data_IF_788860981832
#
_entry.id   IF_788860981832
#
_cell.length_a   1.000
_cell.length_b   1.000
_cell.length_c   1.000
_cell.angle_alpha   90.00
_cell.angle_beta   90.00
_cell.angle_gamma   90.00
#
_symmetry.space_group_name_H-M   'P 1'
#
loop_
_entity.id
_entity.type
_entity.pdbx_description
1 polymer ?
#
# COMPACT_ATOMS: atom_id res chain seq x y z
N UNK A 1 -23.97 26.61 19.23
CA UNK A 1 -22.91 26.45 18.77
C UNK A 1 -22.86 25.12 18.13
N UNK A 2 -23.03 24.29 17.37
CA UNK A 2 -22.59 23.36 17.27
C UNK A 2 -21.27 23.41 16.36
N UNK A 3 -20.17 23.25 17.27
CA UNK A 3 -18.60 22.69 16.84
C UNK A 3 -18.72 21.76 15.48
N UNK A 4 -18.55 22.25 14.21
CA UNK A 4 -18.38 21.48 13.64
C UNK A 4 -17.14 20.54 12.97
N UNK A 5 -16.66 19.72 13.84
CA UNK A 5 -15.51 18.94 14.08
C UNK A 5 -14.73 18.49 12.32
N UNK A 6 -13.97 19.28 11.84
CA UNK A 6 -13.44 19.58 10.41
C UNK A 6 -12.70 18.38 10.58
N UNK A 7 -13.31 17.13 10.20
CA UNK A 7 -12.88 16.12 9.44
C UNK A 7 -11.25 16.06 8.48
N UNK A 8 -10.61 15.36 8.63
CA UNK A 8 -9.23 15.09 7.62
C UNK A 8 -10.09 14.10 6.64
N UNK A 9 -9.32 14.22 5.79
CA UNK A 9 -9.88 13.58 4.28
C UNK A 9 -9.28 12.11 4.24
N UNK A 10 -8.40 11.68 4.84
CA UNK A 10 -7.75 10.07 4.90
C UNK A 10 -6.86 9.84 5.71
N UNK A 11 -7.03 8.59 6.50
CA UNK A 11 -5.95 7.90 7.41
C UNK A 11 -5.79 6.74 6.12
N UNK A 12 -4.49 6.41 6.50
CA UNK A 12 -4.16 5.20 5.68
C UNK A 12 -2.80 4.24 6.62
N UNK A 13 -2.97 2.91 6.99
CA UNK A 13 -2.48 2.00 7.15
C UNK A 13 -1.75 1.01 6.64
N UNK A 14 0.02 1.11 6.31
CA UNK A 14 0.30 0.93 5.52
C UNK A 14 1.49 -0.62 6.59
N UNK A 15 2.00 -1.56 5.38
CA UNK A 15 3.10 -2.44 5.95
C UNK A 15 4.74 -1.71 6.34
N UNK A 16 4.98 -0.86 5.37
CA UNK A 16 6.21 -0.48 5.89
C UNK A 16 6.30 1.03 5.60
N UNK A 17 7.88 1.02 5.55
CA UNK A 17 8.37 2.85 5.17
C UNK A 17 7.97 2.95 4.23
N UNK A 18 8.48 2.03 2.78
CA UNK A 18 8.51 2.34 1.19
C UNK A 18 6.53 2.40 1.17
N UNK A 19 6.19 1.67 1.53
CA UNK A 19 4.55 2.58 1.21
C UNK A 19 4.18 3.90 1.42
N UNK A 20 4.49 4.10 2.85
CA UNK A 20 4.85 5.17 3.46
C UNK A 20 5.01 6.37 2.73
N UNK A 21 6.19 6.30 2.39
CA UNK A 21 7.20 7.02 1.17
C UNK A 21 6.26 7.74 0.34
N UNK A 22 6.26 6.35 -0.23
CA UNK A 22 5.14 6.18 -1.73
C UNK A 22 3.57 7.18 -2.10
N UNK A 23 3.10 7.04 -0.40
CA UNK A 23 1.74 7.80 -0.15
C UNK A 23 1.77 9.06 -0.10
N UNK A 24 2.74 9.26 1.19
CA UNK A 24 3.24 10.45 0.92
C UNK A 24 3.78 11.28 -0.42
N UNK A 25 4.81 10.74 -1.15
CA UNK A 25 4.80 11.14 -2.06
C UNK A 25 3.66 11.47 -3.19
N UNK A 26 3.08 10.68 -3.24
CA UNK A 26 1.29 11.10 -4.43
C UNK A 26 0.83 12.39 -3.97
N UNK A 27 0.87 12.06 -2.22
CA UNK A 27 -0.26 12.93 -2.08
C UNK A 27 0.04 14.60 -2.11
N UNK A 28 1.62 14.17 -1.67
CA UNK A 28 2.09 16.34 -2.07
C UNK A 28 1.87 16.78 -3.57
N UNK A 29 2.39 15.85 -4.10
CA UNK A 29 1.90 16.01 -5.51
C UNK A 29 0.55 16.73 -6.08
N UNK A 30 -0.95 16.71 -5.15
CA UNK A 30 -1.78 17.01 -5.81
C UNK A 30 -2.15 18.14 -6.74
N UNK A 31 -1.20 19.06 -6.99
CA UNK A 31 -1.20 20.37 -7.24
C UNK A 31 -0.45 19.87 -9.09
N UNK A 32 0.16 18.98 -9.41
CA UNK A 32 0.33 18.47 -10.47
C UNK A 32 -0.22 17.11 -11.10
N UNK A 33 -1.47 17.37 -10.50
CA UNK A 33 -2.14 16.36 -10.62
C UNK A 33 -3.86 16.10 -11.07
N UNK A 34 -3.60 17.76 -10.78
CA UNK A 34 -5.46 18.40 -10.91
C UNK A 34 -6.15 18.25 -9.86
N UNK A 35 -6.25 17.36 -8.95
CA UNK A 35 -6.86 16.74 -7.44
C UNK A 35 -6.51 18.01 -6.41
N UNK A 36 -7.76 18.08 -6.00
CA UNK A 36 -8.05 18.92 -4.35
C UNK A 36 -6.62 18.65 -3.74
N UNK A 37 -6.27 19.12 -3.18
CA UNK A 37 -5.17 18.61 -2.03
C UNK A 37 -6.02 18.15 -0.99
N UNK A 38 -5.20 16.94 -0.55
CA UNK A 38 -5.88 16.00 0.63
C UNK A 38 -5.08 15.97 1.63
N UNK A 39 -5.68 16.10 2.68
CA UNK A 39 -4.99 16.29 4.08
C UNK A 39 -5.18 14.74 4.64
N UNK A 40 -3.70 13.89 4.84
CA UNK A 40 -3.82 12.69 5.13
C UNK A 40 -2.75 12.47 6.17
N UNK A 41 -2.77 11.48 6.93
CA UNK A 41 -2.33 10.81 8.08
C UNK A 41 -2.09 9.36 7.90
N UNK A 42 -0.91 8.85 7.96
CA UNK A 42 -0.10 7.79 6.98
C UNK A 42 0.97 6.93 8.57
N UNK A 43 0.32 5.48 8.79
CA UNK A 43 0.44 4.29 10.14
C UNK A 43 1.12 3.56 9.16
N UNK A 44 2.30 3.17 9.90
CA UNK A 44 3.07 2.22 9.23
C UNK A 44 2.72 0.88 10.52
N UNK A 45 2.03 -0.02 10.72
CA UNK A 45 1.63 -1.07 11.18
C UNK A 45 3.02 -1.94 11.76
N UNK A 46 2.74 -1.89 13.28
CA UNK A 46 4.42 -2.28 13.65
C UNK A 46 3.86 -4.09 13.49
N UNK A 47 3.08 -5.07 13.03
CA UNK A 47 3.02 -6.34 12.82
C UNK A 47 3.26 -6.19 11.01
N UNK A 48 3.86 -5.08 10.55
CA UNK A 48 3.94 -5.32 8.55
C UNK A 48 2.63 -5.85 8.36
N UNK A 49 2.74 -6.86 6.75
CA UNK A 49 1.86 -7.41 6.88
C UNK A 49 0.84 -7.99 6.79
N UNK A 50 1.06 -9.15 7.59
CA UNK A 50 0.19 -10.14 8.79
C UNK A 50 -0.52 -9.01 9.56
N UNK A 51 0.02 -7.87 9.99
CA UNK A 51 -0.59 -7.02 10.98
C UNK A 51 -1.33 -6.18 10.36
N UNK A 52 -1.39 -5.78 9.11
CA UNK A 52 -2.08 -5.15 8.12
C UNK A 52 -3.49 -5.88 8.09
N UNK A 53 -3.66 -6.79 7.61
CA UNK A 53 -4.13 -7.89 6.90
C UNK A 53 -5.13 -8.55 8.09
N UNK A 54 -4.72 -9.05 9.23
CA UNK A 54 -5.60 -9.46 10.06
C UNK A 54 -5.54 -8.13 11.31
N UNK A 55 -5.57 -7.03 11.53
CA UNK A 55 -6.07 -6.15 12.83
C UNK A 55 -5.78 -4.39 11.96
N UNK A 56 -6.21 -4.68 10.72
CA UNK A 56 -6.21 -3.31 9.90
C UNK A 56 -7.32 -2.66 9.83
N UNK A 57 -8.50 -3.18 10.42
CA UNK A 57 -9.50 -2.81 10.77
C UNK A 57 -10.12 -2.55 12.10
N UNK A 58 -9.13 -2.72 13.32
CA UNK A 58 -9.47 -2.62 14.51
C UNK A 58 -8.40 -1.47 14.80
N UNK A 59 -7.08 -1.35 14.17
CA UNK A 59 -6.42 0.13 14.51
C UNK A 59 -7.13 1.02 14.09
N UNK A 60 -7.71 1.22 12.85
CA UNK A 60 -8.37 2.15 12.17
C UNK A 60 -9.80 2.23 12.84
N UNK A 61 -10.35 1.70 13.36
CA UNK A 61 -11.50 2.17 13.74
C UNK A 61 -11.69 3.29 14.49
N UNK A 62 -10.71 3.12 15.98
CA UNK A 62 -10.55 4.59 16.11
C UNK A 62 -10.79 5.91 15.41
N UNK A 63 -11.05 5.86 14.70
CA UNK A 63 -10.33 7.18 13.65
C UNK A 63 -11.41 7.18 12.41
N UNK A 64 -12.67 6.63 12.79
CA UNK A 64 -13.56 6.19 12.16
C UNK A 64 -14.74 8.14 11.95
N UNK A 65 -14.38 8.78 13.15
CA UNK A 65 -14.84 9.87 12.97
C UNK A 65 -14.09 11.21 12.72
N UNK A 66 -12.83 11.01 13.02
CA UNK A 66 -11.76 11.57 12.58
C UNK A 66 -11.61 12.22 10.91
N UNK A 67 -11.80 11.60 10.15
CA UNK A 67 -11.55 11.10 9.14
C UNK A 67 -12.70 10.56 7.93
N UNK A 68 -12.74 11.12 6.71
CA UNK A 68 -13.42 10.81 5.84
C UNK A 68 -13.60 9.74 5.53
N UNK A 69 -12.07 9.14 4.61
CA UNK A 69 -11.93 8.10 4.58
C UNK A 69 -10.53 7.19 4.95
N UNK A 70 -10.67 6.15 5.40
CA UNK A 70 -9.75 5.12 5.11
C UNK A 70 -8.62 4.09 4.70
N UNK A 71 -7.81 3.82 4.51
CA UNK A 71 -6.90 3.00 3.34
C UNK A 71 -6.50 1.71 4.40
N UNK A 72 -6.37 0.64 3.90
CA UNK A 72 -5.45 -0.44 4.76
C UNK A 72 -4.36 -0.88 3.28
N UNK A 73 -2.83 -0.71 3.14
CA UNK A 73 -2.37 -1.41 2.02
C UNK A 73 -1.21 -2.10 2.48
N UNK A 74 -0.71 -3.76 1.89
CA UNK A 74 -0.11 -4.19 2.35
C UNK A 74 0.67 -4.98 1.21
N UNK A 75 1.55 -5.81 1.01
CA UNK A 75 1.78 -7.07 -0.09
C UNK A 75 0.97 -8.27 -0.14
N UNK A 76 0.89 -9.22 -0.76
CA UNK A 76 0.57 -10.18 -0.84
C UNK A 76 0.98 -10.73 -0.37
N UNK A 77 2.51 -11.14 -0.80
CA UNK A 77 4.23 -12.29 -0.25
C UNK A 77 3.81 -11.52 1.31
N UNK A 78 4.32 -12.36 1.91
CA UNK A 78 4.45 -12.41 3.54
C UNK A 78 3.40 -12.22 4.39
N UNK A 79 2.40 -11.77 3.82
CA UNK A 79 1.25 -12.02 4.45
C UNK A 79 0.73 -12.88 5.61
N UNK A 80 1.23 -14.25 5.47
CA UNK A 80 0.69 -15.37 5.43
C UNK A 80 -0.55 -15.78 5.13
N UNK A 81 -0.96 -15.70 3.67
CA UNK A 81 -2.07 -15.64 2.97
C UNK A 81 -1.78 -15.98 1.56
N UNK A 82 -1.05 -16.67 1.04
CA UNK A 82 -0.41 -15.89 0.01
C UNK A 82 -1.17 -17.24 -0.86
N UNK A 83 -1.96 -17.86 -0.65
CA UNK A 83 -3.12 -19.06 -1.40
C UNK A 83 -3.86 -18.47 -1.24
N UNK A 84 -4.36 -17.13 -1.11
CA UNK A 84 -5.49 -16.39 -1.52
C UNK A 84 -5.41 -15.20 -2.05
N UNK A 85 -6.39 -14.83 -3.47
CA UNK A 85 -5.90 -13.69 -4.43
C UNK A 85 -5.86 -12.50 -3.97
N UNK A 86 -5.25 -11.25 -4.12
CA UNK A 86 -5.17 -10.52 -3.88
C UNK A 86 -6.94 -9.82 -3.98
N UNK A 87 -7.53 -9.65 -4.64
CA UNK A 87 -9.35 -9.18 -4.80
C UNK A 87 -10.01 -10.00 -3.57
N UNK A 88 -9.48 -11.11 -3.08
CA UNK A 88 -10.41 -11.88 -1.38
C UNK A 88 -9.73 -11.45 -0.36
N UNK A 89 -8.10 -10.89 -0.70
CA UNK A 89 -8.30 -10.29 0.38
C UNK A 89 -8.68 -8.92 1.00
N UNK A 90 -8.32 -7.73 -0.24
CA UNK A 90 -8.67 -6.75 -0.50
C UNK A 90 -10.70 -6.65 0.27
N UNK A 91 -11.57 -7.25 -0.70
CA UNK A 91 -13.01 -7.71 -0.22
C UNK A 91 -13.14 -8.17 1.33
N UNK A 92 -12.23 -8.77 2.03
CA UNK A 92 -12.38 -9.29 3.38
C UNK A 92 -12.14 -8.31 4.38
N UNK A 93 -10.99 -7.22 4.17
CA UNK A 93 -10.29 -5.89 4.71
C UNK A 93 -11.77 -5.37 4.59
N UNK A 94 -12.19 -4.69 3.43
CA UNK A 94 -13.28 -3.72 3.70
C UNK A 94 -14.23 -4.16 3.72
N UNK A 95 -15.09 -5.22 4.24
CA UNK A 95 -16.14 -6.61 4.60
C UNK A 95 -15.90 -5.75 6.21
N UNK A 96 -14.81 -6.00 6.65
CA UNK A 96 -14.26 -5.74 8.30
C UNK A 96 -14.22 -4.18 8.39
N UNK A 97 -13.90 -3.61 7.99
CA UNK A 97 -13.83 -2.18 7.86
C UNK A 97 -14.83 -1.29 7.82
N UNK A 98 -15.50 -1.89 6.76
CA UNK A 98 -17.14 -1.32 6.85
C UNK A 98 -17.84 -1.72 8.00
N UNK A 99 -17.83 -2.60 8.45
CA UNK A 99 -17.76 -3.59 9.80
C UNK A 99 -17.67 -2.48 11.38
N UNK A 100 -16.45 -2.14 10.96
CA UNK A 100 -15.43 -1.38 11.99
C UNK A 100 -15.95 0.01 11.94
N UNK A 101 -17.19 0.67 11.57
CA UNK A 101 -17.68 1.85 11.30
C UNK A 101 -17.29 2.91 10.01
N UNK A 102 -16.43 2.59 9.16
CA UNK A 102 -16.16 2.97 7.89
C UNK A 102 -17.39 3.37 6.73
N UNK A 103 -18.39 2.24 7.06
CA UNK A 103 -19.49 2.21 6.16
C UNK A 103 -19.55 2.99 4.64
N UNK A 104 -18.71 2.22 3.61
CA UNK A 104 -18.38 2.52 2.23
C UNK A 104 -17.87 3.74 2.29
N UNK A 105 -17.00 4.06 3.24
CA UNK A 105 -16.06 5.10 3.59
C UNK A 105 -14.16 4.53 3.62
N UNK A 106 -14.21 2.98 2.89
CA UNK A 106 -12.69 2.64 2.98
C UNK A 106 -12.17 1.86 1.61
N UNK A 107 -11.33 1.60 1.42
CA UNK A 107 -10.58 0.85 0.68
C UNK A 107 -9.40 -0.08 1.14
N UNK A 108 -9.58 -1.45 0.55
CA UNK A 108 -7.84 -2.35 1.15
C UNK A 108 -7.52 -2.12 -0.62
N UNK A 109 -6.32 -2.26 -0.22
CA UNK A 109 -5.03 -2.53 -1.58
C UNK A 109 -4.40 -3.49 -1.44
N UNK A 110 -3.79 -4.17 -1.77
CA UNK A 110 -3.06 -5.68 -2.01
C UNK A 110 -2.34 -5.18 -2.83
N UNK A 111 -0.94 -5.35 -2.86
CA UNK A 111 0.14 -5.30 -3.79
C UNK A 111 0.75 -6.41 -4.37
N UNK A 112 0.28 -6.96 -5.77
CA UNK A 112 0.58 -8.01 -6.24
C UNK A 112 0.66 -8.05 -7.85
N UNK A 113 1.97 -8.24 -8.20
CA UNK A 113 3.29 -8.48 -7.49
C UNK A 113 3.57 -7.19 -6.51
N UNK A 114 4.66 -7.49 -5.71
CA UNK A 114 5.32 -6.66 -4.82
C UNK A 114 5.90 -5.31 -5.68
N UNK A 115 5.63 -4.29 -5.23
CA UNK A 115 5.75 -2.71 -5.50
C UNK A 115 7.60 -2.87 -6.62
N UNK A 116 8.24 -3.44 -5.60
CA UNK A 116 9.64 -3.60 -5.75
C UNK A 116 9.79 -4.44 -6.86
N UNK A 117 9.07 -5.52 -7.36
CA UNK A 117 9.15 -6.36 -9.02
C UNK A 117 9.40 -5.67 -9.93
N UNK A 118 8.60 -5.02 -10.14
CA UNK A 118 8.56 -3.85 -10.64
C UNK A 118 9.57 -3.25 -11.26
N UNK A 119 10.60 -2.64 -10.33
CA UNK A 119 12.04 -2.02 -10.05
C UNK A 119 13.05 -2.71 -10.98
N UNK A 120 12.62 -4.68 -10.74
CA UNK A 120 13.17 -5.48 -11.35
C UNK A 120 13.31 -5.54 -13.07
N UNK A 121 11.86 -5.96 -13.48
CA UNK A 121 11.09 -6.56 -14.27
C UNK A 121 12.00 -5.80 -15.61
N UNK A 122 11.57 -4.99 -15.73
CA UNK A 122 12.34 -3.95 -17.20
C UNK A 122 13.00 -2.61 -16.73
N UNK A 123 13.66 -2.03 -16.01
CA UNK A 123 14.08 -1.12 -15.54
C UNK A 123 15.56 -1.07 -16.24
N UNK A 124 16.09 -0.46 -17.52
CA UNK A 124 17.27 -0.23 -18.18
C UNK A 124 17.94 0.95 -17.02
N UNK A 125 17.45 1.76 -16.21
CA UNK A 125 17.97 1.83 -15.57
C UNK A 125 18.62 1.81 -14.38
N UNK A 126 18.18 0.49 -14.18
CA UNK A 126 18.91 0.27 -12.49
C UNK A 126 20.16 -1.12 -12.99
N UNK A 127 19.99 -1.77 -14.01
CA UNK A 127 20.85 -2.26 -14.68
C UNK A 127 22.41 -1.11 -15.17
N UNK A 128 21.85 -0.25 -15.68
CA UNK A 128 23.32 0.60 -15.70
C UNK A 128 23.66 1.38 -14.40
N UNK A 129 22.60 1.37 -13.59
CA UNK A 129 23.22 2.08 -12.22
C UNK A 129 23.86 1.10 -11.59
N UNK A 130 23.95 -0.19 -11.51
CA UNK A 130 24.35 -1.40 -11.44
C UNK A 130 25.59 -1.96 -11.45
N UNK A 131 25.99 -1.00 -13.12
CA UNK A 131 26.90 -1.43 -13.99
C UNK A 131 26.65 -2.61 -14.87
N UNK A 132 25.85 -3.29 -15.03
CA UNK A 132 24.91 -4.16 -15.55
C UNK A 132 24.73 -3.96 -16.76
N UNK A 133 25.56 -5.03 -17.38
CA UNK A 133 25.55 -4.73 -19.37
C UNK A 133 26.89 -5.35 -19.85
N UNK A 134 26.84 -5.52 -21.10
CA UNK A 134 27.95 -6.19 -22.36
C UNK A 134 26.63 -7.81 -22.66
N UNK A 135 27.95 -8.71 -22.55
CA UNK A 135 27.43 -10.22 -23.17
C UNK A 135 26.30 -11.17 -22.16
N UNK A 136 26.04 -10.33 -21.18
CA UNK A 136 25.23 -10.90 -19.55
C UNK A 136 23.66 -10.92 -20.31
N UNK A 137 22.76 -11.84 -20.11
CA UNK A 137 21.16 -11.98 -19.72
C UNK A 137 20.63 -10.76 -19.39
N UNK A 138 19.65 -10.46 -19.79
CA UNK A 138 19.04 -9.08 -18.88
C UNK A 138 18.87 -9.71 -17.50
N UNK A 139 18.97 -8.31 -16.58
CA UNK A 139 19.47 -8.14 -15.53
C UNK A 139 17.76 -9.46 -15.16
N UNK A 140 16.43 -8.68 -15.09
CA UNK A 140 15.65 -9.54 -14.78
C UNK A 140 15.78 -10.97 -15.22
N UNK A 141 16.42 -11.58 -16.01
CA UNK A 141 16.33 -13.20 -16.16
C UNK A 141 17.55 -13.54 -15.92
N UNK A 142 18.15 -12.91 -15.48
CA UNK A 142 19.67 -13.71 -14.75
C UNK A 142 19.03 -13.49 -13.32
N UNK A 143 17.78 -12.81 -12.55
CA UNK A 143 17.56 -13.07 -11.26
C UNK A 143 16.60 -14.16 -11.15
N UNK A 144 15.86 -14.47 -12.17
CA UNK A 144 14.69 -15.13 -12.12
C UNK A 144 15.37 -16.42 -12.05
N UNK A 145 16.89 -17.09 -12.97
CA UNK A 145 18.21 -17.89 -12.95
C UNK A 145 18.01 -18.35 -11.37
N UNK A 146 18.23 -17.44 -10.56
CA UNK A 146 19.02 -17.16 -9.34
C UNK A 146 17.66 -17.55 -8.06
N UNK A 147 16.52 -17.52 -8.44
CA UNK A 147 15.37 -17.52 -7.77
C UNK A 147 14.88 -16.33 -6.84
N UNK A 148 15.31 -15.30 -7.55
CA UNK A 148 15.05 -13.57 -6.69
C UNK A 148 14.08 -12.66 -8.16
N UNK A 149 13.34 -13.35 -8.52
CA UNK A 149 12.48 -13.24 -9.44
C UNK A 149 11.38 -14.06 -9.88
N UNK A 150 10.23 -13.71 -9.09
CA UNK A 150 8.86 -13.78 -9.23
C UNK A 150 7.89 -13.11 -10.11
#
# INVERSE_FOLDING_TARGET
MTQQTVMKDLIALVADGQMEFTLRGLLTRGRSLLFRQITADIYVHPGKDPGCLRRGHEFLRPFSRQYSHALVMHDREGCGREESSRETLEAEMESRLNGSGWRNRCAAIVIDPELEVWVWSDSPEVAQVLGWGGDEPPLADWLKTRGHGD
#
